data_IF_890453488510
#
_entry.id   IF_890453488510
#
_cell.length_a   1.000
_cell.length_b   1.000
_cell.length_c   1.000
_cell.angle_alpha   90.00
_cell.angle_beta   90.00
_cell.angle_gamma   90.00
#
_symmetry.space_group_name_H-M   'P 1'
#
loop_
_entity.id
_entity.type
_entity.pdbx_description
1 polymer ?
#
# COMPACT_ATOMS: atom_id res chain seq x y z
N UNK A 1 10.16 4.98 -10.25
CA UNK A 1 10.85 4.78 -11.35
C UNK A 1 10.80 3.33 -10.77
N UNK A 2 12.49 2.57 -10.73
CA UNK A 2 12.35 1.10 -11.02
C UNK A 2 11.17 0.72 -10.01
N UNK A 3 11.29 1.37 -8.46
CA UNK A 3 10.54 0.74 -6.97
C UNK A 3 9.37 0.75 -7.82
N UNK A 4 8.71 2.07 -8.50
CA UNK A 4 7.48 1.73 -8.99
C UNK A 4 6.89 1.50 -9.91
N UNK A 5 7.52 0.56 -10.43
CA UNK A 5 7.00 0.16 -11.61
C UNK A 5 7.08 -2.23 -10.71
N UNK A 6 7.84 -1.78 -10.43
CA UNK A 6 7.79 -3.29 -9.88
C UNK A 6 6.50 -3.07 -8.25
N UNK A 7 6.29 -2.20 -7.38
CA UNK A 7 5.14 -1.80 -6.99
C UNK A 7 4.52 -2.03 -7.77
N UNK A 8 3.95 -1.22 -8.62
CA UNK A 8 2.84 -1.42 -9.89
C UNK A 8 2.57 -2.99 -10.22
N UNK A 9 3.40 -3.39 -10.61
CA UNK A 9 3.52 -5.18 -10.79
C UNK A 9 2.83 -5.94 -9.70
N UNK A 10 3.57 -6.04 -8.46
CA UNK A 10 3.08 -6.39 -7.72
C UNK A 10 1.82 -5.89 -6.93
N UNK A 11 1.30 -4.61 -7.09
CA UNK A 11 -0.32 -4.05 -6.89
C UNK A 11 -1.19 -4.96 -7.32
N UNK A 12 -0.90 -5.05 -8.66
CA UNK A 12 -1.64 -5.94 -9.46
C UNK A 12 -2.50 -7.25 -9.04
N UNK A 13 -1.98 -7.39 -8.19
CA UNK A 13 -2.19 -8.97 -7.25
C UNK A 13 -3.15 -8.60 -6.53
N UNK A 14 -3.43 -7.57 -6.10
CA UNK A 14 -4.35 -7.01 -4.99
C UNK A 14 -5.69 -6.93 -5.57
N UNK A 15 -6.61 -7.02 -4.64
CA UNK A 15 -8.41 -6.84 -5.12
C UNK A 15 -8.31 -4.74 -5.44
N UNK A 16 -9.57 -4.38 -6.52
CA UNK A 16 -9.43 -3.28 -6.82
C UNK A 16 -9.07 -2.33 -5.28
N UNK A 17 -9.73 -2.17 -4.13
CA UNK A 17 -9.76 -1.77 -2.99
C UNK A 17 -8.57 -1.48 -2.14
N UNK A 18 -8.11 -3.06 -1.91
CA UNK A 18 -6.94 -2.87 -1.31
C UNK A 18 -5.65 -2.10 -2.22
N UNK A 19 -5.94 -2.21 -3.58
CA UNK A 19 -4.70 -1.45 -4.52
C UNK A 19 -4.90 -0.08 -4.33
N UNK A 20 -6.39 0.11 -4.39
CA UNK A 20 -6.79 1.79 -4.52
C UNK A 20 -6.28 2.67 -2.90
N UNK A 21 -6.60 1.63 -1.54
CA UNK A 21 -5.92 2.21 -0.34
C UNK A 21 -4.61 2.04 -0.22
N UNK A 22 -3.63 1.22 -0.74
CA UNK A 22 -2.18 1.23 -0.56
C UNK A 22 -1.89 2.31 -1.41
N UNK A 23 -2.56 2.63 -2.75
CA UNK A 23 -2.02 4.17 -3.60
C UNK A 23 -2.16 5.09 -2.71
N UNK A 24 -2.97 5.66 -1.89
CA UNK A 24 -3.57 6.62 -1.20
C UNK A 24 -2.80 6.65 -0.32
N UNK A 25 -2.54 5.63 0.78
CA UNK A 25 -1.66 5.47 2.24
C UNK A 25 -0.12 6.23 1.77
N UNK A 26 0.50 5.70 0.16
CA UNK A 26 1.77 6.17 0.51
C UNK A 26 1.52 6.95 -0.50
N UNK A 27 0.69 7.62 -1.25
CA UNK A 27 0.92 8.25 -2.27
C UNK A 27 1.89 7.94 -3.40
N UNK A 28 0.92 6.27 -4.43
CA UNK A 28 2.06 6.23 -5.40
C UNK A 28 1.94 6.52 -6.56
N UNK A 29 0.23 7.59 -6.67
CA UNK A 29 0.23 8.36 -7.88
C UNK A 29 0.78 9.70 -7.90
N UNK A 30 0.40 10.12 -6.45
CA UNK A 30 0.28 11.73 -6.46
C UNK A 30 1.45 12.38 -5.84
N UNK A 31 1.92 11.26 -5.09
CA UNK A 31 2.83 12.11 -4.16
C UNK A 31 3.16 12.47 -2.79
N UNK A 32 1.41 12.27 -2.80
CA UNK A 32 0.77 12.62 -1.03
C UNK A 32 0.01 11.54 -0.52
N UNK A 33 0.95 11.14 0.15
CA UNK A 33 0.16 10.25 1.21
C UNK A 33 -0.99 10.44 2.10
N UNK A 34 -1.46 9.83 2.10
CA UNK A 34 -2.65 10.18 2.93
C UNK A 34 -2.87 9.09 4.05
N UNK A 35 -3.40 9.92 5.48
CA UNK A 35 -3.72 9.35 6.60
C UNK A 35 -4.72 8.46 6.67
N UNK A 36 -4.79 7.30 7.91
CA UNK A 36 -5.39 6.79 7.67
C UNK A 36 -7.08 7.21 7.71
N UNK A 37 -7.11 8.16 8.70
CA UNK A 37 -8.18 9.12 8.45
C UNK A 37 -8.64 9.68 7.16
N UNK A 38 -8.29 10.47 6.26
CA UNK A 38 -8.35 10.54 5.13
C UNK A 38 -8.93 9.64 4.72
N UNK A 39 -8.30 8.12 4.23
CA UNK A 39 -8.73 7.09 3.75
C UNK A 39 -10.07 6.64 4.32
N UNK A 40 -10.22 6.75 5.16
CA UNK A 40 -11.41 6.00 6.04
C UNK A 40 -12.53 6.95 5.28
N UNK A 41 -12.48 8.40 5.45
CA UNK A 41 -13.69 9.48 4.92
C UNK A 41 -13.96 9.26 3.68
N UNK A 42 -12.60 9.04 2.90
CA UNK A 42 -13.25 8.37 1.53
C UNK A 42 -13.79 7.61 0.99
N UNK A 43 -13.24 6.53 1.82
CA UNK A 43 -13.88 4.86 1.12
C UNK A 43 -15.35 4.89 1.83
N UNK A 44 -16.21 5.78 2.88
CA UNK A 44 -16.42 5.69 4.11
C UNK A 44 -16.60 4.14 5.00
N UNK A 45 -15.59 3.63 5.54
CA UNK A 45 -15.02 2.93 6.63
C UNK A 45 -14.63 3.55 7.11
N UNK A 46 -14.11 2.11 8.75
CA UNK A 46 -13.66 3.27 9.86
C UNK A 46 -11.91 3.27 9.54
N UNK A 47 -11.10 3.54 10.19
CA UNK A 47 -10.05 3.97 10.78
C UNK A 47 -9.54 2.36 10.88
N UNK A 48 -10.02 1.62 11.69
CA UNK A 48 -9.26 0.35 12.30
C UNK A 48 -9.56 -0.86 10.74
N UNK A 49 -10.89 -0.21 9.70
CA UNK A 49 -10.74 -1.05 8.53
C UNK A 49 -9.40 -0.96 7.96
N UNK A 50 -9.81 0.51 7.39
CA UNK A 50 -8.58 0.65 6.62
C UNK A 50 -7.13 -0.24 7.24
N UNK A 51 -7.01 0.29 8.31
CA UNK A 51 -5.41 -0.58 8.67
C UNK A 51 -5.75 -2.27 8.75
N UNK A 52 -6.51 -3.08 8.80
CA UNK A 52 -6.90 -4.31 8.80
C UNK A 52 -6.51 -4.56 6.92
N UNK A 53 -7.14 -3.70 6.17
CA UNK A 53 -7.20 -4.03 4.70
C UNK A 53 -5.31 -3.48 3.96
N UNK A 54 -4.47 -2.62 5.02
CA UNK A 54 -3.33 -2.52 4.46
C UNK A 54 -2.54 -3.17 5.10
N UNK A 55 -2.70 -3.84 5.86
CA UNK A 55 -2.10 -5.01 6.64
C UNK A 55 -2.19 -6.10 5.52
N UNK A 56 -3.60 -7.01 5.28
CA UNK A 56 -3.80 -7.99 4.43
C UNK A 56 -3.58 -7.95 3.26
N UNK A 57 -3.31 -6.44 2.62
CA UNK A 57 -2.81 -6.16 1.25
C UNK A 57 -1.27 -6.10 1.08
N UNK A 58 -0.58 -5.91 2.28
CA UNK A 58 1.11 -6.07 2.58
C UNK A 58 1.38 -7.50 2.60
N UNK A 59 0.70 -8.57 3.54
CA UNK A 59 0.97 -9.74 3.59
C UNK A 59 0.71 -10.81 2.22
N UNK A 60 -0.36 -9.85 1.18
CA UNK A 60 -0.64 -10.39 -0.07
C UNK A 60 0.58 -10.27 -0.78
N UNK A 61 1.67 -9.16 -0.46
CA UNK A 61 2.50 -8.51 -1.35
C UNK A 61 4.08 -9.68 -0.62
N UNK A 62 4.11 -9.95 0.14
CA UNK A 62 4.70 -10.74 0.62
C UNK A 62 5.28 -11.67 -0.23
N UNK A 63 4.90 -12.01 -1.23
CA UNK A 63 5.22 -13.54 -1.63
C UNK A 63 6.67 -13.93 -1.61
N UNK A 64 7.39 -15.42 -1.70
CA UNK A 64 8.59 -15.09 -1.23
C UNK A 64 9.46 -14.96 -3.08
N UNK A 65 9.18 -14.88 -4.25
CA UNK A 65 9.53 -14.35 -4.87
C UNK A 65 9.98 -13.03 -5.27
N UNK A 66 8.90 -12.40 -4.64
CA UNK A 66 9.11 -10.69 -4.60
C UNK A 66 9.67 -10.35 -3.14
N UNK A 67 9.82 -11.31 -2.11
CA UNK A 67 10.38 -10.77 -0.83
C UNK A 67 11.18 -9.87 -1.14
N UNK A 68 12.73 -9.80 -1.38
CA UNK A 68 13.35 -9.05 -1.07
C UNK A 68 12.82 -7.36 -2.02
N UNK A 69 12.60 -7.64 -2.82
CA UNK A 69 11.85 -5.99 -3.42
C UNK A 69 10.94 -5.25 -2.44
N UNK A 70 10.05 -6.27 -1.61
CA UNK A 70 9.32 -5.70 -1.22
C UNK A 70 9.71 -5.12 0.49
N UNK A 71 10.66 -5.87 0.77
CA UNK A 71 11.64 -5.46 1.76
C UNK A 71 12.10 -4.26 2.18
N UNK A 72 12.66 -3.88 0.66
CA UNK A 72 13.34 -2.64 0.40
C UNK A 72 12.05 -1.62 0.43
N UNK A 73 10.98 -2.12 -0.16
CA UNK A 73 10.45 -0.61 -0.53
C UNK A 73 9.54 -0.46 0.86
N UNK A 74 8.87 -1.38 1.45
CA UNK A 74 8.79 -1.16 3.08
C UNK A 74 9.67 -0.61 3.89
N UNK A 75 10.71 -0.67 3.66
CA UNK A 75 11.66 -0.12 4.52
C UNK A 75 11.74 1.56 4.50
N UNK A 76 11.41 1.68 3.20
CA UNK A 76 11.18 3.23 2.34
C UNK A 76 10.11 4.10 3.17
N UNK A 77 9.14 3.22 3.60
CA UNK A 77 7.97 3.54 3.36
C UNK A 77 7.58 3.67 4.99
N UNK A 78 8.22 2.85 5.95
CA UNK A 78 7.88 2.73 7.31
C UNK A 78 9.33 4.35 7.57
N UNK A 79 10.19 4.69 6.81
CA UNK A 79 11.07 5.95 6.98
C UNK A 79 10.55 7.06 6.89
N UNK A 80 9.57 7.23 6.34
CA UNK A 80 8.72 8.11 6.27
C UNK A 80 7.60 8.64 7.68
N UNK A 81 7.13 7.47 7.73
CA UNK A 81 6.65 7.45 9.60
C UNK A 81 7.63 7.79 10.44
#
# INVERSE_FOLDING_TARGET
MFLREQLARALDQLDEREREIIKLRYGLEDGHPRTLKDVSLKFNITRERVRQIEIKAIEKLKHPSRRAELKRFRELLLSEE
#
